data_IF_321329315840
#
_entry.id   IF_321329315840
#
_cell.length_a   1.000
_cell.length_b   1.000
_cell.length_c   1.000
_cell.angle_alpha   90.00
_cell.angle_beta   90.00
_cell.angle_gamma   90.00
#
_symmetry.space_group_name_H-M   'P 1'
#
loop_
_entity.id
_entity.type
_entity.pdbx_description
1 polymer ?
#
# COMPACT_ATOMS: atom_id res chain seq x y z
N UNK A 1 7.48 29.96 6.12
CA UNK A 1 8.19 28.85 5.11
C UNK A 1 9.03 28.10 6.68
N UNK A 2 8.86 26.73 6.64
CA UNK A 2 9.80 26.08 7.18
C UNK A 2 10.87 25.53 5.81
N UNK A 3 12.11 25.21 6.55
CA UNK A 3 13.20 24.78 5.87
C UNK A 3 12.66 23.57 5.19
N UNK A 4 12.83 23.31 4.07
CA UNK A 4 12.14 21.82 3.47
C UNK A 4 13.17 20.78 3.65
N UNK A 5 14.30 20.92 4.22
CA UNK A 5 14.89 19.57 4.58
C UNK A 5 14.45 19.04 5.55
N UNK A 6 14.40 20.33 6.77
CA UNK A 6 13.82 19.87 7.81
C UNK A 6 12.25 19.23 7.90
N UNK A 7 11.47 19.50 7.00
CA UNK A 7 9.75 19.22 6.29
C UNK A 7 10.05 18.24 6.10
N UNK A 8 10.66 17.54 5.20
CA UNK A 8 11.48 16.70 4.67
C UNK A 8 11.83 15.03 5.57
N UNK A 9 12.50 15.53 6.88
CA UNK A 9 12.90 14.44 7.53
C UNK A 9 11.81 14.14 8.65
N UNK A 10 11.12 14.93 8.79
CA UNK A 10 9.84 14.58 9.64
C UNK A 10 8.90 13.70 8.65
N UNK A 11 8.41 14.01 6.97
CA UNK A 11 7.42 13.34 6.45
C UNK A 11 7.99 11.53 6.55
N UNK A 12 9.60 11.95 5.46
CA UNK A 12 10.18 10.66 5.58
C UNK A 12 11.29 10.40 6.44
N UNK A 13 10.89 9.82 7.45
CA UNK A 13 12.24 9.14 8.18
C UNK A 13 13.05 8.05 7.54
N UNK A 14 13.96 7.99 8.66
CA UNK A 14 15.14 7.18 7.78
C UNK A 14 15.00 5.97 7.98
N UNK A 15 15.27 5.17 6.18
CA UNK A 15 14.74 3.89 5.90
C UNK A 15 15.63 2.79 7.04
N UNK A 16 14.65 2.55 7.90
CA UNK A 16 15.33 1.52 9.23
C UNK A 16 13.66 0.90 9.56
N UNK A 17 13.55 0.30 10.29
CA UNK A 17 12.82 -0.36 10.97
C UNK A 17 12.23 0.07 12.21
N UNK A 18 12.87 0.70 12.93
CA UNK A 18 12.96 0.90 14.11
C UNK A 18 12.08 2.44 13.90
N UNK A 19 12.48 3.61 12.72
CA UNK A 19 12.20 4.54 12.59
C UNK A 19 10.34 4.68 11.82
N UNK A 20 10.42 3.57 11.22
CA UNK A 20 8.99 3.25 9.96
C UNK A 20 8.05 2.31 10.34
N UNK A 21 8.60 1.40 11.83
CA UNK A 21 7.45 0.50 12.04
C UNK A 21 6.40 1.40 12.79
N UNK A 22 4.91 1.28 12.48
CA UNK A 22 3.83 2.02 12.68
C UNK A 22 4.04 3.68 12.85
N UNK A 23 4.86 4.03 11.48
CA UNK A 23 4.95 5.98 11.81
C UNK A 23 3.75 6.09 10.28
N UNK A 24 3.46 7.13 10.68
CA UNK A 24 2.54 7.87 9.94
C UNK A 24 2.74 9.10 9.84
N UNK A 25 2.64 9.84 8.42
CA UNK A 25 3.06 11.53 8.14
C UNK A 25 1.57 11.97 8.12
N UNK A 26 0.00 11.63 7.98
CA UNK A 26 -1.04 12.24 8.38
C UNK A 26 -1.32 13.57 8.74
N UNK A 27 -1.33 14.26 10.11
CA UNK A 27 -1.27 14.92 10.69
C UNK A 27 -0.32 16.04 9.48
N UNK A 28 0.87 15.46 9.32
CA UNK A 28 1.93 16.51 8.84
C UNK A 28 1.42 16.87 7.85
N UNK A 29 0.87 16.29 6.59
CA UNK A 29 0.99 16.05 5.17
C UNK A 29 -0.40 17.10 5.46
N UNK A 30 -1.76 16.88 6.10
CA UNK A 30 -2.85 17.79 6.53
C UNK A 30 -2.52 18.62 6.84
N UNK A 31 -1.23 19.69 7.44
CA UNK A 31 -1.12 20.60 7.99
C UNK A 31 -0.02 21.19 6.96
N UNK A 32 0.17 21.08 5.65
CA UNK A 32 1.44 22.04 5.00
C UNK A 32 0.40 22.87 4.44
N UNK A 33 0.66 24.15 3.84
CA UNK A 33 0.47 25.53 3.08
C UNK A 33 0.51 24.65 1.65
N UNK A 34 -0.36 25.19 0.96
CA UNK A 34 0.16 25.11 -0.32
C UNK A 34 1.66 25.28 -1.11
N UNK A 35 2.22 26.19 -0.34
CA UNK A 35 3.47 26.48 -0.78
C UNK A 35 4.60 24.93 -0.45
N UNK A 36 4.03 24.96 0.82
CA UNK A 36 5.04 23.51 1.33
C UNK A 36 4.48 22.30 0.80
N UNK A 37 3.46 22.24 0.36
CA UNK A 37 3.05 21.05 -0.11
C UNK A 37 3.77 21.30 -1.55
N UNK A 38 3.45 21.98 -2.46
CA UNK A 38 4.43 22.02 -3.64
C UNK A 38 5.55 21.60 -3.82
N UNK A 39 6.58 22.33 -2.51
CA UNK A 39 7.81 21.91 -2.32
C UNK A 39 8.24 20.82 -2.12
N UNK A 40 7.39 20.13 -1.22
CA UNK A 40 7.64 19.09 -0.51
C UNK A 40 7.31 17.48 -1.77
N UNK A 41 6.09 18.06 -2.14
CA UNK A 41 6.25 17.00 -3.88
C UNK A 41 7.26 17.14 -4.77
N UNK A 42 7.60 17.83 -5.01
CA UNK A 42 9.09 18.56 -5.97
C UNK A 42 10.10 17.55 -5.56
N UNK A 43 10.38 17.83 -4.41
CA UNK A 43 11.27 16.95 -3.33
C UNK A 43 11.23 15.55 -3.27
N UNK A 44 9.90 15.16 -2.85
CA UNK A 44 9.84 13.88 -3.33
C UNK A 44 9.89 12.77 -4.47
N UNK A 45 9.16 13.62 -5.26
CA UNK A 45 9.48 13.36 -6.60
C UNK A 45 11.34 12.58 -7.12
N UNK A 46 11.74 14.18 -6.32
CA UNK A 46 13.70 13.83 -6.78
C UNK A 46 14.33 13.17 -6.11
N UNK A 47 13.61 12.44 -4.88
CA UNK A 47 14.22 11.31 -4.19
C UNK A 47 13.78 10.37 -4.55
N UNK A 48 12.52 10.22 -5.10
CA UNK A 48 11.94 8.99 -5.23
C UNK A 48 12.47 8.22 -6.73
N UNK A 49 13.07 9.72 -7.80
CA UNK A 49 13.65 9.25 -8.60
C UNK A 49 15.15 8.76 -8.61
N UNK A 50 15.44 9.27 -7.26
CA UNK A 50 17.22 8.43 -6.94
C UNK A 50 16.93 7.19 -6.36
N UNK A 51 16.21 6.60 -5.51
CA UNK A 51 15.83 5.46 -4.95
C UNK A 51 14.10 5.16 -4.79
N UNK A 52 14.38 4.04 -5.00
CA UNK A 52 12.85 2.84 -4.59
C UNK A 52 12.84 3.35 -3.26
N UNK A 53 12.12 4.28 -2.82
CA UNK A 53 11.73 4.11 -1.37
C UNK A 53 9.48 4.08 -1.57
N UNK A 54 9.07 2.96 -1.04
CA UNK A 54 7.68 2.53 -0.53
C UNK A 54 6.96 4.12 -0.21
N UNK A 55 7.36 4.34 1.47
CA UNK A 55 7.29 5.41 2.00
C UNK A 55 6.70 6.87 1.45
N UNK A 56 7.71 6.93 0.03
CA UNK A 56 7.90 8.27 -0.44
C UNK A 56 6.51 8.00 -1.40
N UNK A 57 7.03 6.93 -2.14
CA UNK A 57 5.67 6.74 -3.03
C UNK A 57 4.36 6.78 -2.46
N UNK A 58 3.76 5.85 -1.21
CA UNK A 58 2.84 6.08 -0.84
C UNK A 58 2.47 7.51 -0.24
N UNK A 59 3.14 8.48 0.25
CA UNK A 59 3.17 9.84 0.44
C UNK A 59 2.87 10.43 -0.91
N UNK A 60 3.52 10.38 -2.10
CA UNK A 60 2.72 11.22 -2.85
C UNK A 60 1.37 10.73 -3.38
N UNK A 61 1.40 9.77 -3.70
CA UNK A 61 -0.30 8.93 -3.60
C UNK A 61 -1.47 9.66 -2.68
N UNK A 62 -0.96 10.04 -1.29
CA UNK A 62 -1.43 10.46 -0.80
C UNK A 62 -2.02 11.99 -0.34
N UNK A 63 -0.65 12.47 -0.96
CA UNK A 63 -0.68 14.13 -1.54
C UNK A 63 -1.64 14.73 -3.01
N UNK A 64 -1.95 13.20 -3.11
CA UNK A 64 -2.44 13.30 -4.78
C UNK A 64 -1.86 13.95 -5.83
N UNK A 65 -0.80 13.39 -5.93
CA UNK A 65 0.86 14.23 -6.38
C UNK A 65 0.34 13.07 -7.89
N UNK A 66 -0.56 13.41 -8.94
CA UNK A 66 0.19 13.27 -10.50
C UNK A 66 1.01 13.81 -10.97
N UNK A 67 2.01 14.78 -10.68
CA UNK A 67 3.01 14.97 -11.42
C UNK A 67 4.12 13.70 -10.68
N UNK A 68 3.79 12.98 -9.44
CA UNK A 68 4.72 11.91 -9.83
C UNK A 68 4.45 10.82 -10.52
N UNK A 69 3.63 10.93 -11.86
CA UNK A 69 3.03 9.42 -12.44
C UNK A 69 4.38 9.01 -13.36
N UNK A 70 5.16 9.78 -13.47
CA UNK A 70 6.14 9.48 -14.60
C UNK A 70 7.17 8.81 -13.72
N UNK A 71 7.59 9.11 -12.68
CA UNK A 71 8.66 8.71 -11.59
C UNK A 71 8.08 7.38 -10.82
N UNK A 72 6.20 7.47 -10.51
CA UNK A 72 6.35 6.13 -10.20
C UNK A 72 6.47 4.45 -11.32
N UNK A 73 5.94 5.32 -12.75
CA UNK A 73 5.81 4.50 -13.82
C UNK A 73 7.55 3.91 -13.89
N UNK A 74 8.11 4.60 -13.90
CA UNK A 74 9.37 4.12 -14.10
C UNK A 74 10.21 3.08 -13.03
N UNK A 75 10.15 3.51 -11.77
CA UNK A 75 9.89 2.66 -10.71
C UNK A 75 9.28 1.55 -10.85
N UNK A 76 8.19 1.34 -11.30
CA UNK A 76 7.67 0.24 -11.79
C UNK A 76 8.12 -0.42 -12.69
N UNK A 77 8.45 0.14 -13.43
CA UNK A 77 9.76 -0.82 -14.85
C UNK A 77 10.70 -1.23 -14.36
N UNK A 78 11.47 -1.30 -13.06
CA UNK A 78 12.40 -1.12 -12.46
C UNK A 78 12.49 -2.46 -11.92
N UNK A 79 11.56 -2.72 -11.19
CA UNK A 79 10.91 -3.54 -10.38
C UNK A 79 11.01 -5.13 -10.98
N UNK A 80 11.54 -6.66 -10.60
CA UNK A 80 11.76 -7.43 -11.15
C UNK A 80 10.60 -8.61 -9.97
N UNK A 81 10.67 -8.28 -9.03
CA UNK A 81 9.98 -8.90 -8.44
C UNK A 81 8.44 -8.82 -8.70
N UNK A 82 7.45 -10.03 -8.69
CA UNK A 82 6.13 -9.66 -9.06
C UNK A 82 5.02 -8.96 -7.95
N UNK A 83 5.61 -9.24 -6.73
CA UNK A 83 5.33 -8.71 -5.46
C UNK A 83 5.66 -6.91 -5.17
N UNK A 84 6.67 -6.79 -5.55
CA UNK A 84 6.89 -5.36 -5.66
C UNK A 84 5.81 -4.81 -7.04
N UNK A 85 6.06 -5.47 -8.33
CA UNK A 85 5.33 -4.62 -9.33
C UNK A 85 3.80 -4.34 -8.93
N UNK A 86 3.57 -5.51 -8.16
CA UNK A 86 1.57 -5.36 -7.87
C UNK A 86 2.05 -3.82 -6.79
N UNK A 87 2.55 -3.85 -5.81
CA UNK A 87 3.05 -2.77 -5.38
C UNK A 87 2.77 -0.99 -5.75
N UNK A 88 3.77 -1.62 -6.92
CA UNK A 88 3.95 -0.13 -7.62
C UNK A 88 3.04 0.05 -8.12
N UNK A 89 2.24 -0.45 -9.46
CA UNK A 89 0.78 -0.61 -9.59
C UNK A 89 -0.12 0.00 -9.04
N UNK A 90 0.01 -0.67 -7.90
CA UNK A 90 -1.60 -0.02 -6.96
C UNK A 90 -1.36 0.87 -6.97
N UNK A 91 -0.31 1.76 -6.52
CA UNK A 91 0.36 2.80 -5.91
C UNK A 91 -0.33 4.32 -7.40
N UNK A 92 0.39 3.63 -8.53
CA UNK A 92 0.09 4.26 -9.94
C UNK A 92 -1.68 4.30 -9.89
N UNK A 93 -1.80 2.76 -9.79
CA UNK A 93 -3.71 2.55 -9.91
C UNK A 93 -4.29 3.73 -9.32
N UNK A 94 -4.05 4.11 -8.01
CA UNK A 94 -4.83 4.56 -7.31
C UNK A 94 -4.77 6.35 -7.32
N UNK A 95 -3.58 6.93 -7.94
CA UNK A 95 -3.12 8.21 -8.08
C UNK A 95 -4.54 8.40 -10.03
N UNK A 96 -4.72 7.17 -10.92
CA UNK A 96 -5.03 7.64 -11.80
C UNK A 96 -6.75 7.02 -11.66
N UNK A 97 -7.01 6.56 -10.16
CA UNK A 97 -8.65 6.18 -10.02
C UNK A 97 -9.32 5.44 -10.48
N UNK A 98 -8.26 4.03 -10.72
CA UNK A 98 -8.45 2.35 -11.26
C UNK A 98 -8.23 2.84 -12.78
N UNK A 99 -6.97 2.54 -13.46
CA UNK A 99 -6.01 2.35 -14.87
C UNK A 99 -5.81 0.79 -14.66
N UNK A 100 -6.74 0.36 -16.46
CA UNK A 100 -7.00 -0.63 -16.52
C UNK A 100 -5.44 -1.50 -17.09
N UNK A 101 -4.78 -0.69 -17.21
CA UNK A 101 -3.13 -1.05 -17.72
C UNK A 101 -2.24 -1.76 -16.10
N UNK A 102 -2.34 -0.78 -15.12
CA UNK A 102 -2.30 -1.23 -13.92
C UNK A 102 -2.76 -2.72 -13.42
N UNK A 103 -3.75 -2.61 -13.26
CA UNK A 103 -4.76 -3.74 -13.15
C UNK A 103 -4.46 -5.12 -13.63
N UNK A 104 -4.02 -4.73 -15.09
CA UNK A 104 -3.60 -6.01 -15.89
C UNK A 104 -1.81 -6.23 -15.40
N UNK A 105 -1.48 -5.72 -15.36
CA UNK A 105 -0.08 -6.17 -14.48
C UNK A 105 0.04 -6.62 -13.36
N UNK A 106 -1.00 -5.97 -12.68
CA UNK A 106 -1.33 -6.59 -11.26
C UNK A 106 -1.84 -8.05 -11.24
N UNK A 107 -2.88 -7.97 -11.96
CA UNK A 107 -3.15 -9.79 -12.45
C UNK A 107 -2.27 -10.31 -13.12
N UNK A 108 -1.41 -9.96 -13.88
CA UNK A 108 -0.55 -10.94 -14.64
C UNK A 108 0.84 -11.27 -13.99
N UNK A 109 1.24 -10.55 -12.39
CA UNK A 109 2.34 -10.97 -11.81
C UNK A 109 1.67 -11.26 -10.56
N UNK A 110 0.46 -11.10 -10.05
CA UNK A 110 -0.35 -12.22 -9.22
C UNK A 110 -0.56 -13.66 -9.75
N UNK A 111 -1.05 -14.11 -11.24
CA UNK A 111 -0.34 -15.37 -11.67
C UNK A 111 0.89 -15.66 -11.28
N UNK A 112 1.68 -15.46 -11.14
CA UNK A 112 3.39 -15.76 -11.02
C UNK A 112 4.30 -16.21 -9.84
N UNK A 113 2.83 -15.52 -8.70
CA UNK A 113 3.23 -16.10 -7.03
C UNK A 113 3.17 -17.39 -6.69
N UNK A 114 3.92 -18.06 -7.14
CA UNK A 114 4.48 -19.35 -6.71
C UNK A 114 4.48 -19.56 -4.99
N UNK A 115 3.38 -20.46 -4.39
CA UNK A 115 3.24 -20.30 -3.00
C UNK A 115 4.25 -20.74 -1.87
N UNK A 116 4.89 -19.91 -0.90
CA UNK A 116 4.67 -20.56 0.66
C UNK A 116 4.67 -19.27 1.40
N UNK A 117 5.89 -18.32 0.86
CA UNK A 117 6.13 -16.70 1.79
C UNK A 117 5.89 -15.43 1.40
N UNK A 118 5.39 -15.39 0.09
CA UNK A 118 4.99 -14.07 -0.59
C UNK A 118 3.57 -14.00 -0.45
N UNK A 119 2.84 -14.82 -0.19
CA UNK A 119 1.87 -14.74 0.24
C UNK A 119 1.34 -14.95 1.41
N UNK A 120 1.89 -14.63 2.51
CA UNK A 120 1.61 -13.74 3.98
C UNK A 120 0.94 -12.35 3.61
N UNK A 121 -0.51 -12.69 3.32
CA UNK A 121 -1.93 -11.96 3.97
C UNK A 121 -1.33 -10.49 3.09
N UNK A 122 -0.74 -9.64 3.17
CA UNK A 122 -0.39 -8.09 2.87
C UNK A 122 -0.65 -8.15 1.31
N UNK A 123 -0.66 -9.05 0.50
CA UNK A 123 -0.40 -8.78 -0.98
C UNK A 123 -1.84 -8.53 -1.59
N UNK A 124 -2.80 -9.55 -0.32
CA UNK A 124 -3.99 -9.37 -0.65
C UNK A 124 -5.11 -7.90 -0.74
N UNK A 125 -4.36 -7.17 0.12
CA UNK A 125 -4.50 -5.92 0.77
C UNK A 125 -4.52 -5.07 -0.29
N UNK A 126 -3.28 -5.33 -1.09
CA UNK A 126 -2.84 -4.14 -2.17
C UNK A 126 -3.90 -5.19 -3.47
N UNK A 127 -3.68 -6.33 -3.74
CA UNK A 127 -4.73 -6.74 -4.52
C UNK A 127 -5.99 -6.18 -5.11
N UNK A 128 -6.77 -6.21 -3.82
CA UNK A 128 -7.97 -5.89 -3.90
C UNK A 128 -8.30 -3.92 -3.86
N UNK A 129 -7.19 -3.66 -3.90
CA UNK A 129 -7.75 -2.40 -4.46
C UNK A 129 -7.98 -1.86 -5.74
N UNK A 130 -7.47 -2.27 -6.70
CA UNK A 130 -8.26 -2.53 -7.96
C UNK A 130 -9.24 -2.84 -8.34
N UNK A 131 -10.44 -3.22 -7.42
CA UNK A 131 -11.48 -3.22 -7.65
C UNK A 131 -11.69 -4.59 -9.18
N UNK A 132 -10.93 -5.32 -9.25
CA UNK A 132 -10.98 -6.09 -10.24
C UNK A 132 -11.91 -7.58 -10.03
N UNK A 133 -12.26 -7.79 -10.63
CA UNK A 133 -13.42 -9.02 -10.95
C UNK A 133 -12.80 -10.37 -11.16
N UNK A 134 -11.47 -10.32 -11.51
CA UNK A 134 -10.80 -11.38 -12.01
C UNK A 134 -9.62 -11.44 -11.02
N UNK A 135 -9.09 -10.22 -10.33
CA UNK A 135 -8.01 -10.67 -8.93
C UNK A 135 -9.01 -11.12 -8.05
N UNK A 136 -10.41 -10.92 -7.67
CA UNK A 136 -11.54 -10.62 -6.47
C UNK A 136 -11.41 -12.65 -6.71
N UNK A 137 -11.50 -13.18 -7.97
CA UNK A 137 -12.33 -14.48 -8.04
C UNK A 137 -10.46 -15.44 -8.05
N UNK A 138 -9.49 -14.36 -8.21
CA UNK A 138 -8.34 -15.64 -7.90
C UNK A 138 -8.10 -15.19 -6.24
N UNK A 139 -8.15 -14.63 -5.66
CA UNK A 139 -8.50 -14.21 -4.10
C UNK A 139 -9.39 -15.53 -3.56
N UNK A 140 -10.30 -15.75 -4.41
CA UNK A 140 -11.20 -16.69 -3.61
C UNK A 140 -10.69 -17.91 -3.67
N UNK A 141 -9.70 -18.36 -4.56
CA UNK A 141 -9.05 -19.64 -4.35
C UNK A 141 -8.64 -20.19 -2.85
N UNK A 142 -8.04 -18.73 -2.64
CA UNK A 142 -7.61 -19.00 -1.52
C UNK A 142 -8.11 -18.69 -0.16
N UNK A 143 -9.22 -18.83 -0.02
CA UNK A 143 -10.43 -18.76 1.60
C UNK A 143 -10.55 -19.75 2.18
N UNK A 144 -10.21 -21.31 1.08
CA UNK A 144 -9.82 -22.27 2.31
C UNK A 144 -8.67 -23.09 2.20
N UNK A 145 -7.83 -22.08 2.40
CA UNK A 145 -6.38 -22.12 2.09
C UNK A 145 -5.90 -23.19 3.48
N UNK A 146 -4.95 -24.22 2.96
CA UNK A 146 -4.17 -24.83 4.26
C UNK A 146 -3.52 -23.96 5.37
N UNK A 147 -3.18 -22.68 5.03
CA UNK A 147 -2.49 -21.79 5.96
C UNK A 147 -3.66 -21.14 6.00
N UNK A 148 -3.53 -20.91 7.53
CA UNK A 148 -4.87 -19.73 8.36
C UNK A 148 -4.76 -18.55 8.09
N UNK A 149 -3.28 -18.20 8.07
CA UNK A 149 -3.29 -16.93 7.82
C UNK A 149 -3.39 -16.34 6.38
N UNK A 150 -3.37 -17.00 5.34
CA UNK A 150 -3.98 -17.09 4.01
C UNK A 150 -5.30 -16.80 4.04
N UNK A 151 -5.68 -17.72 4.69
CA UNK A 151 -7.06 -18.18 4.54
C UNK A 151 -7.74 -16.63 5.09
N UNK A 152 -6.86 -16.50 6.23
CA UNK A 152 -7.48 -15.33 7.18
C UNK A 152 -7.69 -14.04 6.26
N UNK A 153 -6.66 -13.66 5.27
CA UNK A 153 -6.30 -12.52 4.90
C UNK A 153 -7.12 -12.49 3.25
N UNK A 154 -7.43 -13.60 3.01
CA UNK A 154 -8.66 -14.05 2.19
C UNK A 154 -9.98 -13.49 2.25
N UNK A 155 -10.26 -14.14 3.14
CA UNK A 155 -11.75 -13.75 3.59
C UNK A 155 -11.71 -12.46 4.06
N UNK A 156 -10.86 -11.75 4.80
CA UNK A 156 -10.85 -10.17 4.84
C UNK A 156 -11.19 -9.32 4.14
N UNK A 157 -10.14 -9.59 3.20
CA UNK A 157 -10.38 -8.48 1.71
C UNK A 157 -11.07 -8.84 1.13
N UNK A 158 -12.09 -10.09 0.67
CA UNK A 158 -13.04 -10.62 -0.03
C UNK A 158 -14.87 -10.06 0.97
N UNK A 159 -14.36 -9.93 2.27
CA UNK A 159 -15.55 -10.04 3.52
C UNK A 159 -16.62 -11.08 3.02
N UNK A 160 -15.91 -12.12 2.70
CA UNK A 160 -16.13 -13.71 2.81
C UNK A 160 -16.95 -13.99 3.56
N UNK A 161 -18.44 -14.34 3.51
CA UNK A 161 -19.71 -14.56 4.20
C UNK A 161 -19.80 -13.47 5.36
N UNK A 162 -19.45 -12.35 4.95
CA UNK A 162 -19.61 -11.63 5.94
C UNK A 162 -18.49 -11.61 7.33
N UNK A 163 -16.92 -12.04 7.06
CA UNK A 163 -16.11 -12.42 7.61
C UNK A 163 -15.25 -11.07 8.31
N UNK A 164 -15.38 -10.09 7.46
CA UNK A 164 -14.74 -8.82 8.29
C UNK A 164 -15.60 -8.52 8.95
N UNK A 165 -16.57 -8.11 8.88
CA UNK A 165 -17.70 -7.42 9.59
C UNK A 165 -17.93 -8.06 10.88
N UNK A 166 -17.76 -9.59 10.79
CA UNK A 166 -18.03 -10.29 12.41
C UNK A 166 -16.40 -9.98 13.14
N UNK A 167 -15.63 -9.97 12.34
CA UNK A 167 -14.06 -9.82 13.06
C UNK A 167 -13.93 -8.32 13.61
N UNK A 168 -14.54 -7.17 12.84
CA UNK A 168 -14.86 -5.91 13.37
C UNK A 168 -15.50 -5.55 14.22
N UNK A 169 -16.61 -6.14 14.52
CA UNK A 169 -17.66 -6.22 15.78
C UNK A 169 -16.90 -7.02 17.19
N UNK A 170 -16.06 -8.37 16.85
CA UNK A 170 -15.45 -9.07 17.69
C UNK A 170 -13.95 -8.04 18.30
N UNK A 171 -13.40 -7.23 17.42
CA UNK A 171 -12.40 -6.37 18.27
C UNK A 171 -12.62 -5.22 19.02
N UNK A 172 -14.21 -4.77 18.41
CA UNK A 172 -14.78 -3.88 19.34
C UNK A 172 -15.18 -4.23 20.48
N UNK A 173 -15.61 -5.53 20.64
CA UNK A 173 -15.71 -5.64 21.81
C UNK A 173 -14.96 -6.42 22.83
N UNK A 174 -13.86 -7.18 22.65
CA UNK A 174 -12.41 -7.37 22.79
C UNK A 174 -11.28 -6.22 22.53
N UNK A 175 -11.28 -5.42 23.73
CA UNK A 175 -10.41 -4.54 24.26
C UNK A 175 -9.50 -5.35 25.13
N UNK A 176 -8.32 -6.49 24.01
CA UNK A 176 -7.09 -7.03 24.51
C UNK A 176 -6.96 -7.14 26.03
N UNK A 177 -6.76 -5.93 26.55
CA UNK A 177 -6.37 -5.62 27.64
C UNK A 177 -7.35 -5.84 28.74
N UNK A 178 -8.43 -5.92 28.63
CA UNK A 178 -10.00 -6.61 29.55
C UNK A 178 -9.47 -8.25 29.82
N UNK A 179 -8.52 -9.05 29.43
CA UNK A 179 -8.62 -10.27 29.19
C UNK A 179 -7.56 -10.39 30.78
N UNK A 180 -6.46 -9.59 31.23
CA UNK A 180 -5.93 -9.31 31.86
C UNK A 180 -6.33 -9.04 33.52
N UNK A 181 -7.62 -8.60 33.99
CA UNK A 181 -8.34 -8.37 34.77
C UNK A 181 -8.81 -9.63 35.87
#
# INVERSE_FOLDING_TARGET
MQNIENLISKIIPPDSREEREGFTNDEIISALTSEEHKAVEIRLIQMLDKKADLLIGQTLVKMESVNSLSTLLKRLELKNSPFERIIWAGLINNLKMGDPEMEKIAFEEFEKLEFIYAIQGGIFLDLIKFDSPRINCRIELFVNHKYDLVAHHAKMVLNHNGYADAFNEKAVHNRWWELWK
#
